data_IF_277943159026
#
_entry.id   IF_277943159026
#
_cell.length_a   1.000
_cell.length_b   1.000
_cell.length_c   1.000
_cell.angle_alpha   90.00
_cell.angle_beta   90.00
_cell.angle_gamma   90.00
#
_symmetry.space_group_name_H-M   'P 1'
#
loop_
_entity.id
_entity.type
_entity.pdbx_description
1 polymer ?
#
# COMPACT_ATOMS: atom_id res chain seq x y z
N UNK A 1 15.17 -11.87 11.65
CA UNK A 1 14.63 -11.18 10.62
C UNK A 1 13.64 -10.33 11.16
N UNK A 2 12.92 -9.46 10.89
CA UNK A 2 11.48 -9.19 10.87
C UNK A 2 10.93 -9.68 9.63
N UNK A 3 9.97 -10.11 10.39
CA UNK A 3 8.95 -10.68 9.10
C UNK A 3 8.17 -9.62 8.25
N UNK A 4 8.02 -10.04 6.95
CA UNK A 4 7.50 -9.39 6.37
C UNK A 4 6.47 -9.66 5.28
N UNK A 5 5.35 -9.21 5.27
CA UNK A 5 4.26 -9.56 4.31
C UNK A 5 3.92 -8.52 3.36
N UNK A 6 3.91 -8.81 1.60
CA UNK A 6 3.76 -8.05 1.11
C UNK A 6 2.37 -8.10 0.17
N UNK A 7 1.47 -6.87 -0.10
CA UNK A 7 0.27 -7.07 -0.42
C UNK A 7 0.12 -5.57 -1.45
N UNK A 8 -0.80 -5.71 -2.11
CA UNK A 8 -0.29 -5.47 -3.60
C UNK A 8 -1.22 -3.94 -3.80
N UNK A 9 -1.45 -3.22 -2.46
CA UNK A 9 -2.04 -1.84 -2.24
C UNK A 9 -1.30 -0.77 -1.95
N UNK A 10 -1.53 -0.28 -3.02
CA UNK A 10 -0.40 1.41 -3.29
C UNK A 10 -1.35 2.45 -3.49
N UNK A 11 -0.91 3.77 -3.54
CA UNK A 11 -1.67 5.02 -4.40
C UNK A 11 -2.14 4.81 -5.19
N UNK A 12 -1.34 3.85 -6.42
CA UNK A 12 -1.35 3.97 -7.70
C UNK A 12 -2.08 2.53 -8.47
N UNK A 13 -3.07 1.84 -6.71
CA UNK A 13 -3.49 0.40 -7.26
C UNK A 13 -4.92 0.80 -7.72
N UNK A 14 -5.05 0.06 -9.05
CA UNK A 14 -6.10 0.47 -9.65
C UNK A 14 -7.69 -0.02 -9.51
N UNK A 15 -8.58 0.95 -9.45
CA UNK A 15 -10.29 0.38 -9.17
C UNK A 15 -10.59 0.40 -9.95
N UNK A 16 -11.50 -0.32 -9.96
CA UNK A 16 -11.92 -1.18 -11.15
C UNK A 16 -13.42 -1.58 -10.62
N UNK A 17 -14.70 -1.93 -11.63
CA UNK A 17 -15.63 -2.66 -10.72
C UNK A 17 -15.98 -3.60 -11.70
N UNK A 18 -15.82 -4.71 -11.21
CA UNK A 18 -16.01 -6.41 -12.37
C UNK A 18 -17.68 -6.65 -12.57
N UNK A 19 -17.69 -7.54 -13.75
CA UNK A 19 -19.10 -8.09 -14.38
C UNK A 19 -19.99 -8.39 -13.55
N UNK A 20 -19.93 -8.21 -11.77
CA UNK A 20 -20.80 -8.45 -10.99
C UNK A 20 -21.35 -6.94 -10.52
N UNK A 21 -20.79 -6.01 -10.82
CA UNK A 21 -20.85 -4.67 -10.49
C UNK A 21 -20.64 -4.47 -8.55
N UNK A 22 -18.88 -5.57 -8.61
CA UNK A 22 -18.35 -5.72 -7.42
C UNK A 22 -16.80 -4.74 -7.17
N UNK A 23 -17.07 -3.66 -6.45
CA UNK A 23 -15.61 -2.68 -6.87
C UNK A 23 -14.87 -3.30 -6.46
N UNK A 24 -13.50 -3.61 -7.20
CA UNK A 24 -12.25 -4.01 -6.99
C UNK A 24 -10.84 -3.00 -6.53
N UNK A 25 -9.91 -3.43 -5.98
CA UNK A 25 -8.96 -2.83 -5.90
C UNK A 25 -7.45 -3.52 -6.01
N UNK A 26 -7.14 -2.45 -6.68
CA UNK A 26 -5.54 -3.52 -7.88
C UNK A 26 -5.96 -5.38 -7.92
N UNK A 27 -5.02 -6.21 -8.49
CA UNK A 27 -3.48 -6.26 -8.02
C UNK A 27 -2.86 -5.07 -9.15
N UNK A 28 -3.18 -5.04 -10.01
CA UNK A 28 -3.07 -3.42 -10.62
C UNK A 28 -2.35 -2.42 -10.46
N UNK A 29 -1.22 -1.99 -10.89
CA UNK A 29 -1.10 -0.44 -10.11
C UNK A 29 -0.35 0.03 -11.83
N UNK A 30 -0.48 1.70 -11.40
CA UNK A 30 -0.37 2.47 -12.04
C UNK A 30 1.29 2.94 -12.08
N UNK A 31 2.11 2.70 -10.22
CA UNK A 31 3.38 2.70 -10.41
C UNK A 31 3.30 4.11 -10.39
N UNK A 32 5.19 4.45 -10.84
CA UNK A 32 5.23 5.55 -11.09
C UNK A 32 4.86 6.40 -11.99
N UNK A 33 3.64 5.85 -12.41
CA UNK A 33 2.70 6.77 -13.44
C UNK A 33 1.90 7.15 -13.14
N UNK A 34 1.88 7.24 -11.38
CA UNK A 34 1.01 7.67 -10.49
C UNK A 34 -0.05 9.81 -11.14
N UNK A 35 1.33 10.27 -11.73
CA UNK A 35 1.49 11.87 -11.10
C UNK A 35 0.82 11.81 -12.97
N UNK A 36 0.56 11.01 -13.77
CA UNK A 36 -0.15 11.21 -15.26
C UNK A 36 -1.12 10.27 -15.37
N UNK A 37 -1.31 9.72 -14.73
CA UNK A 37 -2.18 7.97 -15.22
C UNK A 37 -3.89 8.62 -14.03
N UNK A 38 -3.56 9.19 -12.79
CA UNK A 38 -4.88 9.23 -12.16
C UNK A 38 -5.31 10.36 -11.80
N UNK A 39 -6.94 10.12 -12.26
CA UNK A 39 -7.41 11.63 -12.15
C UNK A 39 -7.63 12.44 -11.50
N UNK A 40 -6.82 12.53 -10.07
CA UNK A 40 -6.30 13.82 -9.27
C UNK A 40 -5.62 14.50 -10.04
N UNK A 41 -4.66 13.96 -10.40
CA UNK A 41 -3.62 14.66 -11.76
C UNK A 41 -4.06 14.98 -13.21
N UNK A 42 -4.69 14.70 -13.59
CA UNK A 42 -5.25 14.83 -14.80
C UNK A 42 -5.35 13.51 -15.85
N UNK A 43 -5.17 12.65 -15.63
CA UNK A 43 -5.25 11.48 -16.34
C UNK A 43 -6.56 11.02 -16.31
N UNK A 44 -6.77 9.44 -16.47
CA UNK A 44 -8.25 9.04 -17.10
C UNK A 44 -7.88 7.52 -16.29
N UNK A 45 -7.36 7.17 -15.17
CA UNK A 45 -7.24 6.10 -14.30
C UNK A 45 -7.89 6.31 -12.94
N UNK A 46 -9.00 5.12 -12.70
CA UNK A 46 -9.14 5.33 -11.08
C UNK A 46 -8.26 4.84 -10.41
N UNK A 47 -7.63 5.01 -9.33
CA UNK A 47 -6.70 5.08 -8.36
C UNK A 47 -7.34 4.79 -7.19
N UNK A 48 -6.17 4.47 -6.30
CA UNK A 48 -6.74 4.37 -4.71
C UNK A 48 -6.73 5.88 -4.11
N UNK A 49 -5.12 6.74 -4.47
CA UNK A 49 -4.96 7.93 -4.66
C UNK A 49 -6.09 8.64 -4.60
N UNK A 50 -6.94 8.36 -5.80
CA UNK A 50 -8.58 9.39 -6.09
C UNK A 50 -9.45 9.04 -5.36
N UNK A 51 -9.31 8.02 -4.57
CA UNK A 51 -10.62 7.46 -3.48
C UNK A 51 -10.41 8.31 -2.16
N UNK A 52 -9.14 8.48 -1.99
CA UNK A 52 -8.66 8.94 -0.68
C UNK A 52 -8.96 10.42 -0.93
N UNK A 53 -8.59 11.15 -1.69
CA UNK A 53 -9.24 12.19 -2.19
C UNK A 53 -10.60 12.48 -2.39
N UNK A 54 -11.20 12.02 -2.74
CA UNK A 54 -12.61 11.65 -2.84
C UNK A 54 -13.74 11.41 -2.06
N UNK A 55 -12.96 10.75 -1.02
CA UNK A 55 -13.21 10.81 0.32
C UNK A 55 -13.22 11.76 1.38
N UNK A 56 -12.55 13.10 1.06
CA UNK A 56 -12.11 14.10 1.28
C UNK A 56 -10.78 13.83 2.88
N UNK A 57 -10.24 12.39 2.62
CA UNK A 57 -9.18 12.44 3.80
C UNK A 57 -7.90 12.50 2.79
N UNK A 58 -7.81 13.35 1.79
CA UNK A 58 -6.50 13.98 1.56
C UNK A 58 -6.45 14.68 0.98
N UNK A 59 -5.83 15.67 0.25
CA UNK A 59 -5.69 16.62 -0.55
C UNK A 59 -4.52 16.20 -1.39
N UNK A 60 -4.40 15.54 -2.05
CA UNK A 60 -3.93 15.74 -3.50
C UNK A 60 -4.21 16.18 -4.48
N UNK A 61 -3.27 16.56 -5.60
CA UNK A 61 -3.71 17.40 -6.86
C UNK A 61 -5.36 17.62 -7.08
N UNK A 62 -5.30 17.66 -8.15
CA UNK A 62 -7.01 18.51 -8.36
C UNK A 62 -8.43 17.82 -7.36
N UNK A 63 -8.82 18.26 -6.87
CA UNK A 63 -9.57 17.69 -5.95
C UNK A 63 -11.21 17.58 -6.64
N UNK A 64 -11.35 18.70 -7.39
CA UNK A 64 -12.63 18.75 -9.01
C UNK A 64 -12.30 17.37 -9.51
N UNK A 65 -11.70 16.78 -10.10
CA UNK A 65 -11.19 15.83 -10.92
C UNK A 65 -11.63 14.26 -10.52
N UNK A 66 -12.11 14.72 -9.20
CA UNK A 66 -12.54 13.23 -8.79
C UNK A 66 -14.40 13.30 -8.24
N UNK A 67 -14.77 14.70 -8.25
CA UNK A 67 -16.42 15.06 -8.04
C UNK A 67 -17.17 14.51 -9.02
N UNK A 68 -16.53 13.79 -9.94
CA UNK A 68 -17.93 12.81 -10.53
C UNK A 68 -17.53 11.34 -10.64
N UNK A 69 -16.68 10.82 -9.76
CA UNK A 69 -16.58 9.45 -9.47
C UNK A 69 -18.31 8.84 -8.53
N UNK A 70 -19.13 7.96 -8.77
CA UNK A 70 -19.99 7.86 -7.89
C UNK A 70 -19.85 7.52 -6.68
N UNK A 71 -20.54 7.68 -5.32
CA UNK A 71 -20.40 7.04 -4.14
C UNK A 71 -20.35 5.89 -3.90
N UNK A 72 -21.20 4.93 -4.43
CA UNK A 72 -21.06 3.90 -4.42
C UNK A 72 -19.83 2.94 -4.95
N UNK A 73 -18.92 3.26 -5.74
CA UNK A 73 -17.63 2.93 -6.31
C UNK A 73 -16.28 3.88 -5.21
N UNK A 74 -16.56 4.97 -4.51
CA UNK A 74 -16.62 5.25 -3.51
C UNK A 74 -16.07 4.50 -1.96
N UNK A 75 -17.50 4.27 -1.52
CA UNK A 75 -17.61 3.38 -0.29
C UNK A 75 -17.06 1.90 -0.80
N UNK A 76 -17.13 1.61 -1.99
CA UNK A 76 -16.77 -0.27 -2.74
C UNK A 76 -15.53 0.15 -2.28
N UNK A 77 -14.83 1.15 -3.02
CA UNK A 77 -13.27 1.00 -2.78
C UNK A 77 -12.88 0.89 -1.44
N UNK A 78 -12.97 1.90 -0.92
CA UNK A 78 -13.31 2.33 0.89
C UNK A 78 -13.27 0.56 1.65
N UNK A 79 -14.29 0.07 1.86
CA UNK A 79 -14.63 -1.01 2.38
C UNK A 79 -13.17 -2.16 1.78
N UNK A 80 -12.85 -2.32 0.79
CA UNK A 80 -12.17 -3.24 -0.32
C UNK A 80 -10.85 -2.99 0.29
N UNK A 81 -10.39 -1.26 0.20
CA UNK A 81 -9.13 -1.15 0.82
C UNK A 81 -8.89 -1.33 2.40
N UNK A 82 -10.24 -1.76 2.89
CA UNK A 82 -10.26 -1.66 4.45
C UNK A 82 -10.13 -3.23 5.28
N UNK A 83 -10.56 -3.85 3.96
CA UNK A 83 -10.52 -5.67 4.21
C UNK A 83 -9.17 -5.90 4.16
N UNK A 84 -8.72 -5.42 2.87
CA UNK A 84 -6.68 -5.42 2.68
C UNK A 84 -6.27 -5.20 3.71
N UNK A 85 -5.99 -4.24 4.20
CA UNK A 85 -5.35 -3.62 5.79
C UNK A 85 -5.85 -4.26 6.87
N UNK A 86 -6.93 -4.65 7.09
CA UNK A 86 -7.71 -5.65 8.16
C UNK A 86 -6.56 -6.95 8.22
N UNK A 87 -6.84 -7.71 7.14
CA UNK A 87 -6.18 -8.86 6.87
C UNK A 87 -4.64 -9.00 7.06
N UNK A 88 -3.94 -7.52 6.33
CA UNK A 88 -2.63 -7.19 6.63
C UNK A 88 -2.49 -7.54 8.53
N UNK A 89 -2.98 -6.80 8.97
CA UNK A 89 -3.07 -6.82 10.29
C UNK A 89 -3.18 -8.13 11.40
N UNK A 90 -4.46 -8.54 11.02
CA UNK A 90 -4.77 -10.78 11.04
C UNK A 90 -3.82 -11.27 10.81
N UNK A 91 -3.25 -11.33 9.97
CA UNK A 91 -1.84 -12.37 9.34
C UNK A 91 -0.41 -11.81 9.96
N UNK A 92 -0.31 -10.48 10.65
CA UNK A 92 0.81 -10.10 11.57
C UNK A 92 0.94 -9.82 12.58
N UNK A 93 -0.02 -10.08 13.26
CA UNK A 93 -0.24 -10.48 14.75
C UNK A 93 -0.16 -11.88 15.12
N UNK A 94 0.56 -11.79 16.22
CA UNK A 94 1.30 -12.92 16.91
C UNK A 94 0.41 -13.10 18.16
N UNK A 95 -0.62 -12.52 18.60
CA UNK A 95 -1.60 -12.84 19.68
C UNK A 95 -2.85 -12.30 19.78
N UNK A 96 -3.86 -12.70 20.13
CA UNK A 96 -5.16 -11.95 20.25
C UNK A 96 -5.15 -10.65 20.91
N UNK A 97 -4.08 -9.95 21.50
CA UNK A 97 -4.01 -8.88 22.12
C UNK A 97 -4.25 -7.48 20.66
N UNK A 98 -4.72 -6.51 21.72
CA UNK A 98 -4.87 -5.34 20.06
C UNK A 98 -3.17 -4.81 19.90
N UNK A 99 -2.87 -4.49 18.91
CA UNK A 99 -1.62 -3.55 18.80
C UNK A 99 -1.62 -1.97 18.28
N UNK A 100 -0.22 -1.56 18.10
CA UNK A 100 -0.26 -0.47 17.56
C UNK A 100 0.67 -0.85 16.27
N UNK A 101 -0.42 0.31 15.14
CA UNK A 101 0.32 0.14 13.87
C UNK A 101 0.79 1.48 13.76
N UNK A 102 2.21 1.13 13.02
CA UNK A 102 2.63 2.52 12.74
C UNK A 102 2.68 2.58 10.96
N UNK A 103 1.99 3.50 10.72
CA UNK A 103 2.48 3.59 8.96
C UNK A 103 3.23 4.90 8.24
N UNK A 104 3.97 4.14 7.71
CA UNK A 104 5.27 4.86 7.30
C UNK A 104 4.99 4.72 5.15
N UNK A 105 5.78 5.54 4.99
CA UNK A 105 5.77 5.96 3.32
C UNK A 105 4.27 6.63 2.76
N UNK A 106 4.71 6.46 1.40
CA UNK A 106 2.94 7.45 0.67
C UNK A 106 2.08 6.40 0.63
N UNK A 107 1.82 5.24 1.10
CA UNK A 107 0.69 4.42 0.88
C UNK A 107 0.02 4.84 2.69
N UNK A 108 0.59 5.60 3.60
CA UNK A 108 0.02 5.75 4.70
C UNK A 108 -1.47 6.31 4.58
N UNK A 109 -1.58 7.01 3.38
CA UNK A 109 -2.74 7.62 3.35
C UNK A 109 -3.92 6.99 2.47
N UNK A 110 -3.58 5.91 2.69
CA UNK A 110 -4.78 4.65 2.44
C UNK A 110 -5.06 3.92 3.50
N UNK A 111 -4.82 4.38 4.86
CA UNK A 111 -5.61 4.05 6.06
C UNK A 111 -6.67 5.51 6.29
N UNK A 112 -8.20 4.85 6.17
CA UNK A 112 -9.21 5.94 5.80
C UNK A 112 -10.12 5.41 7.09
N UNK A 113 -9.96 4.51 7.73
CA UNK A 113 -11.18 3.78 8.84
C UNK A 113 -10.28 2.61 9.73
N UNK A 114 -11.01 2.67 10.99
CA UNK A 114 -10.67 1.95 12.01
C UNK A 114 -10.58 0.47 11.51
N UNK A 115 -9.54 0.16 12.04
CA UNK A 115 -9.08 -1.41 11.97
C UNK A 115 -9.34 -2.26 13.16
N UNK A 116 -10.33 -3.85 13.36
CA UNK A 116 -10.34 -4.47 14.47
C UNK A 116 -9.41 -5.04 15.30
N UNK A 117 -9.15 -5.01 16.31
CA UNK A 117 -7.49 -5.23 17.24
C UNK A 117 -6.66 -4.21 17.23
N UNK A 118 -7.15 -2.52 16.73
CA UNK A 118 -6.06 -1.99 16.63
C UNK A 118 -6.29 -0.73 17.63
N UNK A 119 -5.53 -0.77 18.92
CA UNK A 119 -5.63 0.31 19.61
C UNK A 119 -5.20 1.79 18.99
N UNK A 120 -4.58 1.28 18.60
CA UNK A 120 -3.89 2.83 18.10
C UNK A 120 -3.15 2.83 16.63
N UNK A 121 -3.38 3.97 15.65
CA UNK A 121 -2.82 4.00 14.18
C UNK A 121 -2.02 5.56 14.27
N UNK A 122 -0.55 5.39 14.31
CA UNK A 122 0.06 6.31 14.49
C UNK A 122 1.05 6.84 12.80
N UNK A 123 0.56 8.09 12.00
CA UNK A 123 1.77 8.57 11.38
C UNK A 123 2.88 9.16 11.83
N UNK A 124 3.55 9.08 11.92
CA UNK A 124 4.49 10.24 12.55
C UNK A 124 5.31 10.86 11.59
N UNK A 125 5.56 11.98 12.32
CA UNK A 125 6.17 12.99 10.93
C UNK A 125 7.66 12.25 10.00
N UNK A 126 7.27 13.19 9.08
CA UNK A 126 8.00 12.46 7.51
C UNK A 126 7.89 10.82 7.32
N UNK A 127 6.39 10.57 7.94
CA UNK A 127 5.95 9.25 7.25
C UNK A 127 6.45 8.90 5.67
N UNK A 128 6.24 9.98 4.77
CA UNK A 128 6.61 9.61 3.83
C UNK A 128 7.81 9.80 2.93
N UNK A 129 8.99 9.91 3.36
CA UNK A 129 10.32 9.73 3.75
C UNK A 129 10.39 8.44 4.37
N UNK A 130 9.79 8.13 5.15
CA UNK A 130 10.43 7.23 5.79
C UNK A 130 11.48 6.04 5.42
N UNK A 131 11.13 5.58 4.37
CA UNK A 131 12.03 4.69 3.42
C UNK A 131 13.37 4.89 3.20
N UNK A 132 13.54 6.35 2.38
CA UNK A 132 14.76 7.36 1.77
C UNK A 132 15.60 7.17 3.32
N UNK A 133 15.33 7.82 4.59
CA UNK A 133 15.58 7.75 6.16
C UNK A 133 16.05 6.34 6.20
N UNK A 134 15.35 5.34 6.32
CA UNK A 134 15.80 4.01 6.63
C UNK A 134 16.89 3.62 5.22
N UNK A 135 16.84 3.75 4.48
CA UNK A 135 17.68 3.64 3.00
C UNK A 135 19.34 4.20 3.53
N UNK A 136 18.87 5.34 4.31
CA UNK A 136 20.80 6.17 4.18
C UNK A 136 21.07 5.94 5.59
N UNK A 137 20.13 5.16 6.43
CA UNK A 137 20.54 4.91 7.67
C UNK A 137 21.39 3.18 8.16
N UNK A 138 20.79 2.80 6.83
CA UNK A 138 20.92 1.29 6.68
C UNK A 138 22.34 0.81 7.13
N UNK A 139 23.14 -0.19 8.00
CA UNK A 139 24.04 -0.52 7.74
C UNK A 139 24.07 -1.42 6.57
N UNK A 140 25.50 -1.41 5.31
CA UNK A 140 25.38 -2.03 4.26
C UNK A 140 25.57 -3.46 4.61
N UNK A 141 24.75 -4.40 4.14
CA UNK A 141 24.71 -5.94 4.58
C UNK A 141 24.81 -6.77 2.96
N UNK A 142 25.55 -7.66 3.20
CA UNK A 142 25.84 -8.49 1.46
C UNK A 142 25.34 -9.71 2.08
N UNK A 143 25.38 -10.54 1.57
CA UNK A 143 25.07 -11.71 1.81
C UNK A 143 25.49 -12.87 0.54
N UNK A 144 26.81 -13.72 0.58
CA UNK A 144 27.66 -14.20 -0.37
C UNK A 144 27.12 -15.43 -0.68
N UNK A 145 26.05 -16.06 -1.54
CA UNK A 145 26.01 -17.34 -1.50
C UNK A 145 26.90 -18.37 -2.68
N UNK A 146 27.80 -18.60 -1.95
CA UNK A 146 28.81 -18.89 -2.52
C UNK A 146 27.69 -20.64 -3.31
N UNK A 147 27.60 -20.71 -4.05
CA UNK A 147 27.68 -22.31 -5.14
C UNK A 147 29.28 -22.84 -4.58
N UNK A 148 28.68 -24.23 -4.13
CA UNK A 148 30.14 -25.12 -4.14
C UNK A 148 29.61 -25.98 -5.08
N UNK A 149 30.33 -25.68 -6.49
CA UNK A 149 30.21 -27.01 -7.06
C UNK A 149 30.82 -28.48 -6.52
N UNK A 150 30.21 -29.35 -6.72
CA UNK A 150 30.53 -30.47 -6.42
C UNK A 150 31.24 -30.89 -7.51
N UNK A 151 32.10 -30.66 -8.34
CA UNK A 151 32.77 -31.05 -9.63
C UNK A 151 33.93 -30.71 -9.60
N UNK A 152 34.99 -30.55 -8.54
CA UNK A 152 36.21 -31.13 -9.50
C UNK A 152 36.42 -31.74 -8.39
N UNK A 153 36.63 -33.07 -9.06
CA UNK A 153 37.53 -34.02 -8.12
C UNK A 153 38.89 -33.65 -8.39
N UNK A 154 39.53 -34.02 -7.05
CA UNK A 154 41.19 -33.88 -6.91
C UNK A 154 41.74 -34.72 -7.65
N UNK A 155 42.17 -35.24 -8.72
CA UNK A 155 43.50 -36.33 -9.13
C UNK A 155 44.19 -35.42 -8.37
N UNK A 156 45.10 -36.54 -7.51
CA UNK A 156 46.33 -36.92 -7.45
C UNK A 156 47.41 -35.84 -7.65
#
# INVERSE_FOLDING_TARGET
>A
MPDVLSVGLRGGSRIGVDGDGKVTVGPDSVGHYLTTKALVFGGNLLTSTDIVVASGRGKIGAVKSVTGVPRDVIDGARRRINEILQRVVEDMKVSAAPVTVLLVGGGSIEYMDELEGVTRCIIPPHHDSANAVGAAIAKVAGEVLRRCDQDTGWKG
#
